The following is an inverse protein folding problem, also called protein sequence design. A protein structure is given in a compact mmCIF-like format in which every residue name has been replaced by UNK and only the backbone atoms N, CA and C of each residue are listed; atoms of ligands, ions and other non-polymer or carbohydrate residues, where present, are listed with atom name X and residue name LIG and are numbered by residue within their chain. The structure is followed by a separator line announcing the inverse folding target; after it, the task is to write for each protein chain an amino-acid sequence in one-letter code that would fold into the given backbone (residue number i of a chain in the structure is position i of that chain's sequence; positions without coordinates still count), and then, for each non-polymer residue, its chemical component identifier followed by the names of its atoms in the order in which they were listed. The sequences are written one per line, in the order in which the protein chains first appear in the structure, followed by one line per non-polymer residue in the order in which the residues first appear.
data_IF_713814666534
#
_entry.id   IF_713814666534
#
_cell.length_a   1.000
_cell.length_b   1.000
_cell.length_c   1.000
_cell.angle_alpha   90.00
_cell.angle_beta   90.00
_cell.angle_gamma   90.00
#
_symmetry.space_group_name_H-M   'P 1'
#
loop_
_entity.id
_entity.type
_entity.pdbx_description
1 polymer ?
#
# COMPACT_ATOMS: atom_id res chain seq x y z
N UNK A 1 22.17 3.06 1.30
CA UNK A 1 20.41 3.09 0.59
C UNK A 1 19.37 2.53 0.79
N UNK A 2 18.02 2.87 0.89
CA UNK A 2 17.09 2.46 1.51
C UNK A 2 15.75 2.81 0.49
N UNK A 3 15.05 1.73 0.10
CA UNK A 3 13.95 1.93 -0.76
C UNK A 3 12.97 1.05 -0.28
N UNK A 4 11.70 2.06 -0.44
CA UNK A 4 10.43 1.32 0.45
C UNK A 4 9.35 1.31 -0.74
N UNK A 5 8.74 -0.04 -1.18
CA UNK A 5 7.86 -0.70 -2.00
C UNK A 5 6.58 -0.11 -1.51
N UNK A 6 5.59 0.47 -1.92
CA UNK A 6 4.06 0.57 -1.21
C UNK A 6 3.19 0.25 -2.21
N UNK A 7 2.19 -0.22 -1.65
CA UNK A 7 1.14 -0.78 -1.59
C UNK A 7 -0.31 -0.37 -1.16
N UNK A 8 -0.76 0.00 -2.31
CA UNK A 8 -2.36 0.59 -1.20
C UNK A 8 -3.51 0.30 -2.32
N UNK A 9 -4.48 -0.41 -1.33
CA UNK A 9 -5.51 -1.09 -1.46
C UNK A 9 -6.70 -0.16 -0.91
N UNK A 10 -7.36 0.19 -2.01
CA UNK A 10 -8.46 1.27 -2.15
C UNK A 10 -10.28 0.58 -2.39
N UNK A 11 -11.06 1.13 -2.07
CA UNK A 11 -12.54 0.83 -2.21
C UNK A 11 -12.74 1.26 -3.72
N UNK A 12 -13.19 0.33 -4.34
CA UNK A 12 -13.88 -0.01 -5.21
C UNK A 12 -15.00 0.20 -5.71
N UNK A 13 -15.87 0.88 -6.80
CA UNK A 13 -17.15 1.16 -7.38
C UNK A 13 -16.94 0.25 -8.71
N UNK A 14 -18.26 -1.13 -8.67
CA UNK A 14 -18.19 -1.15 -10.17
C UNK A 14 -18.99 -0.56 -11.41
N UNK A 15 -19.80 0.81 -10.33
CA UNK A 15 -20.47 2.00 -11.46
C UNK A 15 -19.74 3.05 -10.85
N UNK A 16 -18.89 3.74 -11.87
CA UNK A 16 -18.72 5.34 -11.64
C UNK A 16 -20.15 6.01 -11.19
N UNK A 17 -20.18 5.91 -10.00
CA UNK A 17 -21.37 6.58 -9.40
C UNK A 17 -21.39 8.35 -8.55
N UNK A 18 -19.22 8.53 -8.84
CA UNK A 18 -18.77 9.94 -8.13
C UNK A 18 -18.53 9.59 -6.78
N UNK A 19 -18.70 8.44 -6.08
CA UNK A 19 -18.07 8.26 -4.47
C UNK A 19 -16.62 8.22 -4.74
N UNK A 20 -15.87 8.45 -4.20
CA UNK A 20 -14.23 8.75 -3.55
C UNK A 20 -14.12 7.88 -3.11
N UNK A 21 -12.97 7.04 -3.93
CA UNK A 21 -11.90 5.98 -3.63
C UNK A 21 -11.71 6.26 -2.20
N UNK A 22 -11.46 5.41 -0.83
CA UNK A 22 -10.51 5.11 0.43
C UNK A 22 -9.59 4.15 0.50
N UNK A 23 -8.97 4.86 1.01
CA UNK A 23 -7.59 3.69 1.48
C UNK A 23 -8.17 2.45 1.88
N UNK A 24 -8.30 1.41 2.26
CA UNK A 24 -8.50 0.34 3.34
C UNK A 24 -7.35 -0.34 3.62
N UNK A 25 -6.29 -0.61 2.53
CA UNK A 25 -5.11 -1.25 3.77
C UNK A 25 -3.57 -0.65 3.02
N UNK A 26 -2.25 -0.10 3.63
CA UNK A 26 -1.54 0.34 3.18
C UNK A 26 -0.43 -1.04 3.47
N UNK A 27 0.04 -1.42 2.55
CA UNK A 27 0.99 -2.25 2.51
C UNK A 27 2.79 -1.49 2.02
N UNK A 28 3.97 -1.97 3.03
CA UNK A 28 5.34 -1.27 2.41
C UNK A 28 5.85 -2.44 3.25
N UNK A 29 7.00 -2.48 2.08
CA UNK A 29 8.02 -2.85 2.25
C UNK A 29 9.48 -2.47 2.36
N UNK A 30 10.55 -2.80 3.08
CA UNK A 30 11.68 -1.89 2.90
C UNK A 30 12.93 -2.89 1.99
N UNK A 31 13.68 -2.25 1.37
CA UNK A 31 14.44 -3.09 0.87
C UNK A 31 16.41 -2.07 1.40
N UNK A 32 17.19 -3.27 1.07
CA UNK A 32 18.66 -2.46 1.22
C UNK A 32 19.03 -2.09 -0.33
N UNK A 33 20.23 -1.25 0.07
CA UNK A 33 20.99 -1.35 -1.22
C UNK A 33 21.11 -2.62 -2.32
N UNK A 34 21.35 -3.61 -1.72
CA UNK A 34 21.63 -5.29 -2.03
C UNK A 34 19.93 -5.57 -2.72
N UNK A 35 18.71 -4.91 -2.88
CA UNK A 35 16.99 -5.21 -2.98
C UNK A 35 17.18 -6.28 -1.67
N UNK A 36 17.81 -6.65 -0.67
CA UNK A 36 17.15 -7.64 0.34
C UNK A 36 15.96 -6.87 1.07
N UNK A 37 15.01 -7.22 1.24
CA UNK A 37 13.84 -7.43 2.16
C UNK A 37 14.25 -6.86 3.79
N UNK A 38 14.48 -6.05 3.89
CA UNK A 38 14.45 -5.75 5.48
C UNK A 38 13.45 -5.18 6.70
N UNK A 39 12.39 -5.06 5.92
CA UNK A 39 11.24 -4.94 6.79
C UNK A 39 10.06 -4.97 5.83
N UNK A 40 8.72 -4.78 6.60
CA UNK A 40 7.51 -5.40 6.44
C UNK A 40 6.72 -4.16 7.38
N UNK A 41 5.27 -3.60 6.89
CA UNK A 41 4.65 -3.08 7.28
C UNK A 41 3.05 -3.44 6.40
N UNK A 42 2.31 -3.35 7.12
CA UNK A 42 0.59 -3.70 7.23
C UNK A 42 -0.44 -3.06 7.70
N UNK A 43 -1.25 -1.97 7.17
CA UNK A 43 -2.00 -1.87 8.29
C UNK A 43 -3.56 -1.48 7.28
N UNK A 44 -4.50 -2.08 8.01
CA UNK A 44 -5.96 -2.16 7.62
C UNK A 44 -6.50 -0.87 8.05
N UNK A 45 -7.55 -0.13 7.75
CA UNK A 45 -8.50 0.88 8.30
C UNK A 45 -9.93 -0.02 8.64
N UNK A 46 -9.49 0.31 9.72
CA UNK A 46 -10.95 -0.26 11.18
C UNK A 46 -12.65 0.02 10.37
#
# INVERSE_FOLDING_TARGET
MNYIIFDLEATYWEKENGRKSEIIEIGAVKLNDKLEQTGIHRVYKK
#
